data_IF_289204125820
#
_entry.id   IF_289204125820
#
_cell.length_a   1.000
_cell.length_b   1.000
_cell.length_c   1.000
_cell.angle_alpha   90.00
_cell.angle_beta   90.00
_cell.angle_gamma   90.00
#
_symmetry.space_group_name_H-M   'P 1'
#
loop_
_entity.id
_entity.type
_entity.pdbx_description
1 polymer ?
#
# COMPACT_ATOMS: atom_id res chain seq x y z
N UNK A 1 21.75 -1.42 1.19
CA UNK A 1 22.33 -0.05 0.52
C UNK A 1 20.74 0.33 0.64
N UNK A 2 20.85 1.85 0.88
CA UNK A 2 19.56 2.37 1.34
C UNK A 2 19.37 3.55 0.31
N UNK A 3 18.74 3.17 -1.12
CA UNK A 3 18.40 3.85 -1.89
C UNK A 3 17.52 5.18 -1.64
N UNK A 4 17.59 6.36 -2.61
CA UNK A 4 16.56 7.42 -2.38
C UNK A 4 15.18 7.11 -2.30
N UNK A 5 14.87 7.48 -1.11
CA UNK A 5 13.10 7.73 -1.09
C UNK A 5 12.48 8.33 -1.58
N UNK A 6 12.26 8.60 -3.20
CA UNK A 6 12.04 9.53 -3.92
C UNK A 6 10.59 9.47 -3.74
N UNK A 7 10.04 8.34 -3.12
CA UNK A 7 8.55 8.14 -3.17
C UNK A 7 7.55 8.22 -1.55
N UNK A 8 8.93 8.52 -0.49
CA UNK A 8 7.99 9.01 1.01
C UNK A 8 7.55 7.53 1.51
N UNK A 9 7.61 6.36 0.49
CA UNK A 9 7.24 4.85 0.95
C UNK A 9 8.84 4.10 0.67
N UNK A 10 8.90 2.96 1.61
CA UNK A 10 9.57 1.77 2.09
C UNK A 10 9.36 0.89 2.06
N UNK A 11 10.24 -0.34 2.04
CA UNK A 11 10.11 -1.71 2.45
C UNK A 11 11.27 -2.11 3.29
N UNK A 12 11.21 -2.72 4.59
CA UNK A 12 12.38 -3.17 5.31
C UNK A 12 12.07 -4.82 5.54
N UNK A 13 13.30 -5.60 6.14
CA UNK A 13 12.66 -6.69 6.53
C UNK A 13 12.87 -6.76 8.04
N UNK A 14 11.46 -7.68 8.94
CA UNK A 14 11.50 -7.31 9.90
C UNK A 14 12.35 -8.63 10.80
N UNK A 15 12.06 -9.41 10.37
CA UNK A 15 12.52 -10.91 11.19
C UNK A 15 12.43 -11.86 9.89
N UNK A 16 12.58 -12.77 10.04
CA UNK A 16 12.78 -14.11 9.19
C UNK A 16 11.42 -14.76 8.51
N UNK A 17 10.79 -14.45 7.35
CA UNK A 17 10.08 -14.83 7.02
C UNK A 17 9.00 -13.40 6.74
N UNK A 18 9.54 -12.15 7.56
CA UNK A 18 8.50 -11.12 7.23
C UNK A 18 9.14 -9.26 6.64
N UNK A 19 8.37 -8.82 6.72
CA UNK A 19 8.18 -8.03 5.66
C UNK A 19 8.01 -6.53 5.93
N UNK A 20 8.00 -5.59 6.58
CA UNK A 20 7.28 -4.28 6.66
C UNK A 20 7.30 -3.30 5.17
N UNK A 21 6.17 -2.87 4.86
CA UNK A 21 6.13 -1.73 3.77
C UNK A 21 5.41 -0.46 4.34
N UNK A 22 5.83 0.52 4.44
CA UNK A 22 5.38 1.57 4.67
C UNK A 22 4.75 2.38 3.44
N UNK A 23 3.76 2.74 3.14
CA UNK A 23 3.15 3.12 2.15
C UNK A 23 2.62 4.39 2.27
N UNK A 24 2.98 5.16 1.21
CA UNK A 24 2.65 6.98 1.28
C UNK A 24 0.92 6.85 1.03
N UNK A 25 0.43 6.82 1.58
CA UNK A 25 -1.05 6.77 0.98
C UNK A 25 -1.37 9.02 1.15
N UNK A 26 -0.38 9.52 1.11
CA UNK A 26 -0.52 10.78 0.65
C UNK A 26 -0.57 10.84 -1.06
N UNK A 27 -0.71 10.27 -1.61
CA UNK A 27 -1.27 9.74 -2.99
C UNK A 27 -2.46 9.52 -3.23
N UNK A 28 -3.13 9.45 -2.59
CA UNK A 28 -4.69 8.97 -1.92
C UNK A 28 -5.47 10.21 -1.71
N UNK A 29 -4.78 10.81 -0.86
CA UNK A 29 -5.68 12.15 -0.41
C UNK A 29 -6.34 12.81 -0.84
N UNK A 30 -8.17 13.24 -0.83
CA UNK A 30 -8.55 14.10 -2.00
C UNK A 30 -8.06 15.54 -1.79
N UNK A 31 -7.22 16.28 -0.65
CA UNK A 31 -6.97 17.43 -0.24
C UNK A 31 -5.63 17.49 -1.28
N UNK A 32 -4.74 16.47 -1.00
CA UNK A 32 -3.97 16.93 -2.12
C UNK A 32 -3.98 17.10 -3.91
N UNK A 33 -3.71 18.48 -4.07
CA UNK A 33 -4.19 19.22 -4.84
C UNK A 33 -3.30 19.04 -6.15
N UNK A 34 -1.90 18.52 -6.14
CA UNK A 34 -1.20 18.02 -6.84
C UNK A 34 -1.86 16.96 -7.29
N UNK A 35 -2.84 15.89 -7.28
CA UNK A 35 -3.01 15.20 -7.82
C UNK A 35 -3.82 15.19 -9.03
N UNK A 36 -4.81 16.65 -8.88
CA UNK A 36 -5.36 17.25 -9.96
C UNK A 36 -4.64 17.25 -11.15
N UNK A 37 -3.36 17.71 -11.00
CA UNK A 37 -2.62 17.64 -12.66
C UNK A 37 -2.48 15.70 -13.38
N UNK A 38 -2.36 14.98 -12.39
CA UNK A 38 -2.95 13.45 -12.73
C UNK A 38 -2.69 12.42 -11.70
N UNK A 39 -3.79 11.95 -11.66
CA UNK A 39 -4.36 11.05 -10.27
C UNK A 39 -3.99 9.17 -11.07
N UNK A 40 -3.30 9.35 -12.10
CA UNK A 40 -2.76 7.86 -12.49
C UNK A 40 -1.41 7.44 -12.21
N UNK A 41 -1.46 6.42 -10.51
CA UNK A 41 -0.20 6.07 -10.22
C UNK A 41 0.37 6.99 -9.71
N UNK A 42 0.22 8.00 -8.70
CA UNK A 42 1.10 9.28 -8.49
C UNK A 42 2.37 8.54 -7.99
N UNK A 43 3.56 8.94 -8.68
CA UNK A 43 5.29 8.09 -8.67
C UNK A 43 5.17 6.87 -8.87
N UNK A 44 4.50 6.06 -9.31
CA UNK A 44 4.10 4.80 -9.70
C UNK A 44 4.08 3.74 -8.38
N UNK A 45 3.68 4.22 -7.21
CA UNK A 45 3.41 4.46 -6.19
C UNK A 45 2.76 2.99 -6.25
N UNK A 46 1.66 2.71 -6.21
CA UNK A 46 0.86 1.29 -6.70
C UNK A 46 1.68 -0.03 -6.96
N UNK A 47 1.64 0.92 -8.31
CA UNK A 47 2.96 0.01 -8.80
C UNK A 47 4.20 -0.76 -8.34
N UNK A 48 4.79 -0.21 -7.89
CA UNK A 48 5.92 -0.19 -6.42
C UNK A 48 5.12 -1.32 -5.60
N UNK A 49 4.15 -0.87 -5.41
CA UNK A 49 3.34 -1.75 -4.26
C UNK A 49 3.75 -2.86 -4.26
N UNK A 50 2.67 -3.43 -5.82
CA UNK A 50 2.24 -4.83 -5.99
C UNK A 50 3.78 -5.54 -6.49
N UNK A 51 5.11 -4.82 -6.80
CA UNK A 51 6.22 -5.40 -6.99
C UNK A 51 6.97 -5.80 -5.99
N UNK A 52 6.34 -5.33 -4.44
CA UNK A 52 6.96 -5.93 -3.23
C UNK A 52 6.29 -6.78 -2.72
N UNK A 53 5.16 -6.89 -3.10
CA UNK A 53 4.28 -7.61 -2.30
C UNK A 53 4.47 -9.16 -3.19
N UNK A 54 4.54 -8.87 -5.04
CA UNK A 54 4.85 -10.37 -5.65
C UNK A 54 6.15 -11.05 -5.21
N UNK A 55 7.33 -9.59 -4.88
CA UNK A 55 8.43 -10.56 -4.14
C UNK A 55 8.91 -10.92 -3.15
N UNK A 56 7.83 -10.61 -2.17
CA UNK A 56 6.96 -11.24 -0.95
C UNK A 56 6.82 -12.44 -0.77
N UNK A 57 5.77 -12.96 -2.23
CA UNK A 57 4.94 -14.14 -2.33
C UNK A 57 5.99 -14.94 -3.08
N UNK A 58 7.26 -14.96 -3.85
CA UNK A 58 7.79 -15.66 -4.35
C UNK A 58 8.87 -15.97 -3.49
N UNK A 59 8.89 -15.36 -2.05
CA UNK A 59 9.96 -15.50 -1.18
C UNK A 59 8.52 -16.09 0.14
N UNK A 60 7.23 -16.60 0.30
CA UNK A 60 6.75 -16.89 1.47
C UNK A 60 6.70 -15.90 2.73
N UNK A 61 7.39 -15.28 2.22
CA UNK A 61 7.07 -13.42 3.20
C UNK A 61 6.20 -13.06 3.32
N UNK A 62 5.21 -13.11 5.03
CA UNK A 62 4.37 -12.58 5.36
C UNK A 62 4.59 -11.06 5.02
N UNK A 63 3.56 -10.26 4.60
CA UNK A 63 3.64 -8.66 4.63
C UNK A 63 3.12 -7.79 5.71
N UNK A 64 3.67 -7.13 6.68
CA UNK A 64 2.73 -5.97 7.09
C UNK A 64 2.91 -4.60 6.83
N UNK A 65 1.66 -4.09 6.14
CA UNK A 65 1.85 -2.67 5.41
C UNK A 65 0.99 -1.68 6.48
N UNK A 66 1.87 -0.23 6.56
CA UNK A 66 1.55 0.94 7.43
C UNK A 66 1.07 1.98 6.28
N UNK A 67 0.05 2.41 6.76
CA UNK A 67 0.04 3.50 6.01
C UNK A 67 -0.84 4.94 6.84
N UNK A 68 -0.53 6.25 6.69
CA UNK A 68 -1.39 6.92 7.47
C UNK A 68 -2.97 7.00 7.41
N UNK A 69 -3.17 6.88 5.98
CA UNK A 69 -4.90 7.65 5.59
C UNK A 69 -5.50 5.96 4.92
N UNK A 70 -6.42 5.41 5.56
CA UNK A 70 -7.04 3.77 5.28
C UNK A 70 -7.88 4.55 3.94
N UNK A 71 -7.18 3.66 3.06
CA UNK A 71 -7.82 3.60 1.85
C UNK A 71 -8.94 3.29 1.53
N UNK A 72 -10.11 2.68 2.59
CA UNK A 72 -11.60 2.88 2.32
C UNK A 72 -12.24 4.57 3.51
N UNK A 73 -11.45 5.34 3.63
CA UNK A 73 -11.95 6.57 3.97
C UNK A 73 -12.47 7.02 2.81
N UNK A 74 -13.32 8.37 3.49
CA UNK A 74 -13.92 9.52 2.51
C UNK A 74 -12.30 10.82 2.25
N UNK A 75 -11.82 10.33 3.21
CA UNK A 75 -10.05 10.76 2.63
C UNK A 75 -9.59 10.53 1.42
N UNK A 76 -10.00 9.35 1.08
CA UNK A 76 -9.05 8.99 -0.50
C UNK A 76 -9.47 8.95 -1.37
N UNK A 77 -9.21 9.30 -2.66
CA UNK A 77 -9.88 8.92 -4.25
C UNK A 77 -10.14 8.00 -4.12
N UNK A 78 -11.36 7.47 -4.97
CA UNK A 78 -12.46 6.12 -4.82
C UNK A 78 -11.11 5.37 -6.08
N UNK A 79 -10.81 5.90 -6.93
CA UNK A 79 -9.91 5.42 -8.09
C UNK A 79 -8.69 4.74 -7.32
N UNK A 80 -8.12 5.38 -6.33
CA UNK A 80 -7.22 5.03 -5.86
C UNK A 80 -7.10 3.88 -4.92
N UNK A 81 -8.42 3.90 -4.09
CA UNK A 81 -8.84 2.88 -3.21
C UNK A 81 -9.59 1.95 -3.72
N UNK A 82 -10.25 1.66 -4.87
CA UNK A 82 -10.33 0.89 -5.84
C UNK A 82 -9.37 -0.08 -6.11
N UNK A 83 -8.46 0.51 -7.05
CA UNK A 83 -6.99 -0.48 -7.33
C UNK A 83 -6.70 -0.82 -5.55
N UNK A 84 -6.21 -0.55 -4.59
CA UNK A 84 -5.30 -0.83 -4.15
C UNK A 84 -6.28 -1.83 -3.23
N UNK A 85 -7.91 -1.71 -2.93
CA UNK A 85 -8.54 -3.13 -2.95
C UNK A 85 -8.53 -4.40 -3.62
N UNK A 86 -8.31 -4.31 -5.04
CA UNK A 86 -7.75 -5.24 -5.66
C UNK A 86 -6.35 -5.85 -5.51
N UNK A 87 -5.43 -4.80 -5.08
CA UNK A 87 -3.95 -5.08 -4.99
C UNK A 87 -4.18 -6.10 -3.62
N UNK A 88 -5.02 -5.68 -2.66
CA UNK A 88 -5.26 -6.33 -1.70
C UNK A 88 -5.71 -7.93 -1.22
N UNK A 89 -6.79 -7.35 -2.11
CA UNK A 89 -7.52 -9.31 -2.92
C UNK A 89 -6.46 -9.96 -3.29
N UNK A 90 -5.95 -9.59 -3.98
CA UNK A 90 -5.05 -10.88 -5.32
C UNK A 90 -3.60 -11.34 -3.97
N UNK A 91 -2.88 -10.15 -2.93
CA UNK A 91 -2.48 -10.61 -2.51
C UNK A 91 -2.50 -10.89 -1.02
N UNK A 92 -3.85 -11.46 -0.67
CA UNK A 92 -4.52 -11.83 0.83
C UNK A 92 -3.56 -12.99 1.29
N UNK A 93 -3.17 -13.96 0.77
CA UNK A 93 -2.08 -15.21 1.32
C UNK A 93 -1.02 -14.54 1.66
N UNK A 94 -0.12 -13.74 1.14
CA UNK A 94 1.20 -12.77 1.53
C UNK A 94 1.03 -12.17 2.80
N UNK A 95 0.02 -11.73 2.71
CA UNK A 95 -0.06 -10.02 3.62
C UNK A 95 -1.11 -10.63 4.75
N UNK A 96 -0.32 -10.36 6.12
CA UNK A 96 -0.46 -10.62 7.72
C UNK A 96 -2.18 -9.89 7.73
N UNK A 97 -2.58 -10.92 8.75
CA UNK A 97 -4.25 -10.50 9.16
C UNK A 97 -3.94 -9.16 10.06
N UNK A 98 -2.95 -8.34 10.27
CA UNK A 98 -3.06 -7.16 11.56
C UNK A 98 -3.75 -6.18 10.01
N UNK A 99 -4.13 -6.42 8.91
CA UNK A 99 -4.39 -6.08 8.23
C UNK A 99 -5.88 -5.96 7.85
N UNK A 100 -6.64 -7.28 8.56
CA UNK A 100 -8.51 -7.13 8.49
C UNK A 100 -8.89 -5.96 9.43
N UNK A 101 -7.88 -5.47 10.98
CA UNK A 101 -9.02 -3.98 10.98
C UNK A 101 -9.17 -3.08 10.53
N UNK A 102 -7.98 -2.90 9.28
CA UNK A 102 -8.19 -1.97 8.49
C UNK A 102 -8.95 -2.59 6.91
N UNK A 103 -8.92 -3.66 6.91
CA UNK A 103 -10.13 -4.39 5.79
C UNK A 103 -11.98 -3.93 6.73
N UNK A 104 -11.85 -4.25 7.93
CA UNK A 104 -13.06 -4.50 8.49
C UNK A 104 -13.34 -3.11 8.77
N UNK A 105 -12.90 -1.62 8.62
CA UNK A 105 -13.24 -0.70 8.75
C UNK A 105 -13.53 -0.11 7.03
N UNK A 106 -13.46 -1.15 6.10
CA UNK A 106 -13.55 -0.97 4.60
C UNK A 106 -15.09 -1.94 4.47
N UNK A 107 -16.04 -2.22 4.95
CA UNK A 107 -17.17 -3.02 5.18
C UNK A 107 -18.19 -2.45 6.28
N UNK A 108 -18.37 -1.03 6.99
CA UNK A 108 -18.84 -0.54 7.61
C UNK A 108 -18.54 1.33 7.68
#
# INVERSE_FOLDING_TARGET
MVGVFIRGSYATKVMDGSKLISLNTGFCEVTNFFLYLNQSDPDSSMSWFVKELYKSELKGEKVYVLAHIPPGDSECLEGWAFNYYRVIQRFVNALRENSKDSIRKLMF
#
